data_IF_670873353984
#
_entry.id   IF_670873353984
#
_cell.length_a   1.000
_cell.length_b   1.000
_cell.length_c   1.000
_cell.angle_alpha   90.00
_cell.angle_beta   90.00
_cell.angle_gamma   90.00
#
_symmetry.space_group_name_H-M   'P 1'
#
loop_
_entity.id
_entity.type
_entity.pdbx_description
1 polymer ?
#
# COMPACT_ATOMS: atom_id res chain seq x y z
N UNK A 1 3.43 -13.57 3.96
CA UNK A 1 2.23 -12.24 3.41
C UNK A 1 2.21 -11.35 4.83
N UNK A 2 1.63 -11.84 6.26
CA UNK A 2 2.40 -10.97 7.17
C UNK A 2 3.00 -9.63 7.30
N UNK A 3 4.27 -10.60 7.20
CA UNK A 3 5.30 -9.35 7.34
C UNK A 3 5.51 -8.71 6.71
N UNK A 4 5.25 -8.76 5.12
CA UNK A 4 5.27 -8.01 3.78
C UNK A 4 4.37 -6.86 4.15
N UNK A 5 2.93 -6.85 5.09
CA UNK A 5 2.09 -5.86 5.34
C UNK A 5 2.63 -5.28 6.18
N UNK A 6 3.12 -5.91 7.85
CA UNK A 6 3.38 -5.32 8.54
C UNK A 6 4.50 -4.24 8.28
N UNK A 7 5.82 -4.70 7.32
CA UNK A 7 6.63 -3.74 7.19
C UNK A 7 6.12 -2.60 6.24
N UNK A 8 5.28 -2.99 5.32
CA UNK A 8 4.74 -2.05 3.98
C UNK A 8 4.21 -0.89 4.88
N UNK A 9 2.68 -1.16 6.03
CA UNK A 9 3.03 -0.36 6.72
C UNK A 9 3.61 0.38 7.75
N UNK A 10 4.42 -0.31 8.30
CA UNK A 10 6.01 0.95 9.12
C UNK A 10 6.38 1.79 8.05
N UNK A 11 6.47 1.54 7.17
CA UNK A 11 7.00 2.05 6.02
C UNK A 11 5.80 3.51 5.46
N UNK A 12 4.53 3.15 5.45
CA UNK A 12 3.70 4.04 4.68
C UNK A 12 3.77 5.02 5.54
N UNK A 13 3.59 4.59 7.43
CA UNK A 13 3.47 5.41 8.92
C UNK A 13 4.57 6.69 8.40
N UNK A 14 5.69 6.55 8.00
CA UNK A 14 6.74 6.81 7.93
C UNK A 14 6.75 8.06 6.91
N UNK A 15 6.24 7.91 6.11
CA UNK A 15 5.79 8.42 5.07
C UNK A 15 5.97 10.04 4.74
N UNK A 16 4.95 9.85 5.71
CA UNK A 16 4.09 11.53 5.99
C UNK A 16 5.86 12.57 6.68
N UNK A 17 6.11 11.81 7.64
CA UNK A 17 7.52 12.81 8.22
C UNK A 17 8.56 13.12 6.83
N UNK A 18 9.36 11.75 6.12
CA UNK A 18 9.55 11.87 5.33
C UNK A 18 9.73 13.10 4.45
N UNK A 19 8.17 13.09 3.63
CA UNK A 19 7.81 14.03 2.97
C UNK A 19 8.22 15.87 3.07
N UNK A 20 7.87 15.74 4.89
CA UNK A 20 8.07 16.81 5.46
C UNK A 20 9.32 17.44 5.71
N UNK A 21 10.47 16.22 5.53
CA UNK A 21 11.54 16.47 6.09
C UNK A 21 11.86 17.02 5.00
N UNK A 22 12.23 16.49 3.63
CA UNK A 22 12.48 16.88 1.65
C UNK A 22 11.98 18.05 1.96
N UNK A 23 10.58 18.70 1.90
CA UNK A 23 10.16 19.96 2.15
C UNK A 23 10.53 20.73 2.69
N UNK A 24 11.36 20.70 3.88
CA UNK A 24 11.96 21.45 5.12
C UNK A 24 13.42 21.80 4.47
N UNK A 25 14.12 20.75 3.34
CA UNK A 25 15.56 20.96 3.84
C UNK A 25 16.04 22.14 3.49
N UNK A 26 15.44 22.47 2.23
CA UNK A 26 15.95 23.74 1.93
C UNK A 26 15.63 25.19 2.87
N UNK A 27 14.87 25.04 3.74
CA UNK A 27 14.91 26.21 5.08
C UNK A 27 15.76 26.06 5.98
N UNK A 28 16.37 24.41 6.11
CA UNK A 28 17.24 23.94 7.44
C UNK A 28 18.75 24.52 6.62
N UNK A 29 19.06 24.12 5.30
CA UNK A 29 20.28 24.27 5.01
C UNK A 29 20.46 25.67 4.51
N UNK A 30 19.68 26.95 4.55
CA UNK A 30 19.56 28.53 4.46
C UNK A 30 19.61 29.14 5.87
N UNK A 31 18.62 28.03 7.01
CA UNK A 31 19.13 28.63 8.28
C UNK A 31 20.69 28.22 8.76
N UNK A 32 20.71 27.64 8.37
CA UNK A 32 22.42 26.51 8.67
C UNK A 32 23.75 27.93 8.59
N UNK A 33 23.06 28.59 7.52
CA UNK A 33 24.25 29.29 7.10
C UNK A 33 24.29 30.51 7.90
N UNK A 34 23.43 31.04 8.70
CA UNK A 34 23.48 32.29 9.02
C UNK A 34 24.32 32.00 9.91
N UNK A 35 24.96 33.74 10.45
CA UNK A 35 25.82 33.87 11.50
C UNK A 35 25.59 35.17 12.37
N UNK A 36 26.30 35.40 13.38
CA UNK A 36 26.11 36.53 14.22
C UNK A 36 25.05 36.96 15.07
N UNK A 37 24.88 38.18 15.58
CA UNK A 37 24.23 38.72 16.65
C UNK A 37 22.59 38.62 15.79
N UNK A 38 21.97 38.19 17.02
CA UNK A 38 20.19 37.63 16.37
C UNK A 38 20.04 36.77 15.14
N UNK A 39 21.14 35.63 15.51
CA UNK A 39 21.15 34.38 14.45
C UNK A 39 19.58 33.53 14.43
N UNK A 40 19.52 33.27 15.99
CA UNK A 40 18.17 32.66 16.47
C UNK A 40 16.89 33.10 15.87
N UNK A 41 17.32 34.83 15.57
CA UNK A 41 15.99 35.52 15.15
C UNK A 41 15.89 35.17 13.76
N UNK A 42 16.70 35.40 12.77
CA UNK A 42 17.07 34.68 11.90
C UNK A 42 16.31 33.87 11.08
N UNK A 43 16.96 32.28 12.18
CA UNK A 43 16.83 31.10 11.95
C UNK A 43 14.99 30.72 11.40
N UNK A 44 14.86 31.58 12.83
CA UNK A 44 13.38 31.31 13.19
C UNK A 44 12.87 31.90 12.20
N UNK A 45 12.52 33.55 11.83
CA UNK A 45 12.42 33.29 10.75
C UNK A 45 12.16 32.75 9.40
N UNK A 46 13.23 32.24 8.63
CA UNK A 46 13.42 31.55 7.91
C UNK A 46 12.68 30.16 7.73
N UNK A 47 12.65 29.78 8.63
CA UNK A 47 11.82 28.00 9.03
C UNK A 47 10.28 28.39 9.11
N UNK A 48 9.86 29.72 9.58
CA UNK A 48 8.28 29.86 10.07
C UNK A 48 7.94 30.35 8.76
N UNK A 49 8.58 31.07 7.95
CA UNK A 49 8.28 31.91 6.37
C UNK A 49 8.29 30.53 5.67
N UNK A 50 8.96 29.70 5.46
CA UNK A 50 9.25 28.70 4.67
C UNK A 50 7.79 27.56 4.74
N UNK A 51 7.64 27.14 6.25
CA UNK A 51 6.63 26.71 6.65
C UNK A 51 5.27 27.24 6.13
N UNK A 52 4.89 28.14 6.10
CA UNK A 52 3.81 28.85 6.17
C UNK A 52 3.79 28.96 4.72
N UNK A 53 4.86 29.04 3.53
CA UNK A 53 4.49 29.00 2.37
C UNK A 53 4.73 27.72 1.47
N UNK A 54 4.86 26.83 2.49
CA UNK A 54 5.17 25.13 1.57
C UNK A 54 3.93 24.57 2.24
N UNK A 55 3.37 25.04 3.38
CA UNK A 55 2.12 23.68 4.71
C UNK A 55 1.70 23.28 3.81
N UNK A 56 0.82 24.24 2.88
CA UNK A 56 -0.32 23.07 1.99
C UNK A 56 0.15 22.26 1.01
N UNK A 57 1.12 22.49 0.23
CA UNK A 57 1.66 21.72 -0.80
C UNK A 57 2.07 20.81 -0.12
N UNK A 58 3.12 20.69 0.71
CA UNK A 58 3.85 19.43 1.78
C UNK A 58 2.67 18.73 2.14
N UNK A 59 1.64 19.08 2.82
CA UNK A 59 0.61 18.13 3.43
C UNK A 59 0.10 17.73 2.22
N UNK A 60 -0.41 18.46 1.40
CA UNK A 60 -1.67 17.67 0.22
C UNK A 60 -0.28 16.73 -0.55
N UNK A 61 1.01 17.07 -0.93
CA UNK A 61 1.64 15.76 -1.34
C UNK A 61 2.01 14.60 -0.18
N UNK A 62 2.52 14.91 0.83
CA UNK A 62 2.41 13.72 2.13
C UNK A 62 1.33 12.75 1.90
N UNK A 63 -0.08 13.41 1.90
CA UNK A 63 -1.00 12.60 2.11
C UNK A 63 -1.40 11.91 0.43
N UNK A 64 -1.67 12.55 -0.49
CA UNK A 64 -1.55 11.58 -1.84
C UNK A 64 -0.20 10.81 -2.00
N UNK A 65 1.20 10.61 -1.52
CA UNK A 65 1.98 9.75 -1.37
C UNK A 65 1.54 8.90 -0.59
N UNK A 66 1.71 8.87 0.58
CA UNK A 66 0.74 8.01 1.21
C UNK A 66 -0.21 6.99 1.06
N UNK A 67 -1.60 7.91 0.39
CA UNK A 67 -2.93 7.38 0.30
C UNK A 67 -1.92 6.36 -1.04
N UNK A 68 -1.62 6.98 -2.25
CA UNK A 68 -0.47 6.09 -3.12
C UNK A 68 -0.43 4.65 -2.70
N UNK A 69 0.79 4.61 -1.73
CA UNK A 69 1.87 3.88 -1.17
C UNK A 69 0.56 3.00 -0.48
N UNK A 70 -0.36 3.23 -0.14
CA UNK A 70 -1.80 2.40 0.43
C UNK A 70 -2.40 1.79 -0.52
N UNK A 71 -2.65 2.52 -1.21
CA UNK A 71 -3.85 1.65 -2.47
C UNK A 71 -2.97 0.80 -3.48
N UNK A 72 -1.53 0.68 -3.89
CA UNK A 72 -0.79 -0.13 -4.10
C UNK A 72 -0.61 -1.79 -3.38
N UNK A 73 -0.58 -0.94 -1.81
CA UNK A 73 -0.34 -2.41 -0.71
C UNK A 73 -1.42 -3.17 -0.93
N UNK A 74 -2.96 -2.52 -0.84
CA UNK A 74 -3.89 -3.16 -1.06
C UNK A 74 -3.65 -3.99 -2.38
N UNK A 75 -3.86 -3.43 -3.28
CA UNK A 75 -3.83 -4.25 -4.69
C UNK A 75 -2.90 -5.17 -4.59
N UNK A 76 -1.91 -4.90 -4.50
CA UNK A 76 -0.87 -6.09 -3.89
C UNK A 76 -1.29 -7.26 -3.11
N UNK A 77 -2.10 -7.31 -1.89
CA UNK A 77 -2.43 -8.26 -1.18
C UNK A 77 -4.15 -8.61 -1.73
N UNK A 78 -4.59 -8.02 -2.65
CA UNK A 78 -5.70 -8.91 -3.08
C UNK A 78 -5.20 -9.63 -4.31
N UNK A 79 -4.41 -9.07 -5.11
CA UNK A 79 -3.98 -10.38 -5.80
C UNK A 79 -3.09 -11.74 -5.54
N UNK A 80 -2.41 -11.18 -4.64
CA UNK A 80 -1.79 -12.69 -3.93
C UNK A 80 -2.68 -13.10 -2.81
N UNK A 81 -3.48 -12.90 -2.30
CA UNK A 81 -4.80 -14.10 -1.99
C UNK A 81 -5.18 -14.46 -2.76
N UNK A 82 -5.81 -13.76 -4.22
CA UNK A 82 -6.71 -14.36 -5.43
C UNK A 82 -5.64 -15.76 -5.66
N UNK A 83 -4.01 -15.20 -5.77
CA UNK A 83 -3.17 -16.37 -6.54
C UNK A 83 -3.04 -17.22 -5.76
N UNK A 84 -3.29 -17.12 -4.45
CA UNK A 84 -3.13 -18.20 -3.87
C UNK A 84 -4.35 -19.37 -3.22
N UNK A 85 -5.63 -18.31 -3.20
CA UNK A 85 -7.03 -19.27 -2.94
C UNK A 85 -6.72 -19.93 -4.13
N UNK A 86 -6.41 -19.25 -5.73
CA UNK A 86 -7.12 -20.22 -7.19
C UNK A 86 -6.39 -21.76 -6.87
N UNK A 87 -4.75 -21.28 -6.67
CA UNK A 87 -3.69 -22.19 -6.61
C UNK A 87 -4.18 -23.98 -5.96
N UNK A 88 -4.71 -23.25 -4.23
CA UNK A 88 -5.40 -24.20 -3.09
C UNK A 88 -6.61 -25.21 -4.05
N UNK A 89 -7.12 -24.17 -4.28
CA UNK A 89 -8.71 -24.72 -4.95
C UNK A 89 -8.03 -25.59 -6.15
N UNK A 90 -7.62 -25.40 -6.97
CA UNK A 90 -7.39 -26.49 -7.38
C UNK A 90 -6.93 -27.44 -7.94
N UNK A 91 -5.48 -26.93 -6.41
CA UNK A 91 -4.58 -28.18 -6.45
C UNK A 91 -5.69 -29.38 -5.41
N UNK A 92 -6.27 -28.79 -4.18
CA UNK A 92 -7.77 -30.01 -4.14
C UNK A 92 -8.48 -30.23 -5.09
N UNK A 93 -8.87 -29.56 -6.16
CA UNK A 93 -9.74 -30.46 -7.01
C UNK A 93 -9.44 -31.41 -7.62
N UNK A 94 -7.97 -30.92 -8.11
CA UNK A 94 -7.07 -32.01 -8.97
C UNK A 94 -6.50 -33.28 -7.86
N UNK A 95 -6.39 -32.82 -6.65
CA UNK A 95 -6.37 -34.11 -5.58
C UNK A 95 -8.03 -35.00 -5.48
N UNK A 96 -9.01 -34.70 -6.02
CA UNK A 96 -10.13 -35.16 -5.75
C UNK A 96 -10.13 -36.32 -7.10
N UNK A 97 -10.50 -37.84 -6.30
CA UNK A 97 -10.49 -39.00 -7.53
C UNK A 97 -11.96 -38.13 -8.67
N UNK A 98 -12.53 -37.85 -7.91
CA UNK A 98 -14.13 -37.83 -9.26
C UNK A 98 -14.94 -39.18 -8.54
N UNK A 99 -14.51 -40.12 -7.98
CA UNK A 99 -15.68 -41.07 -7.88
C UNK A 99 -16.18 -41.63 -6.09
N UNK A 100 -15.22 -40.37 -5.38
CA UNK A 100 -16.18 -40.61 -4.10
C UNK A 100 -16.48 -39.33 -3.91
N UNK A 101 -17.99 -39.43 -4.13
CA UNK A 101 -19.06 -38.07 -3.60
C UNK A 101 -19.82 -38.42 -2.31
N UNK A 102 -19.14 -38.36 -1.43
CA UNK A 102 -19.81 -38.51 -0.06
C UNK A 102 -20.96 -37.62 -0.22
N UNK A 103 -22.38 -37.92 0.11
CA UNK A 103 -23.23 -37.13 -0.19
C UNK A 103 -23.58 -36.15 0.27
N UNK A 104 -22.98 -36.02 1.52
CA UNK A 104 -22.97 -35.10 2.73
C UNK A 104 -22.22 -33.71 2.15
N UNK A 105 -21.84 -33.91 1.29
CA UNK A 105 -20.21 -32.69 0.98
C UNK A 105 -20.56 -32.45 -0.54
N UNK A 106 -21.83 -32.78 -1.29
CA UNK A 106 -22.18 -32.28 -2.76
C UNK A 106 -22.56 -31.15 -3.07
N UNK A 107 -23.23 -30.20 -2.05
CA UNK A 107 -23.36 -29.01 -2.33
C UNK A 107 -21.96 -27.76 -2.41
N UNK A 108 -21.54 -28.54 -0.86
CA UNK A 108 -19.66 -27.61 -0.72
C UNK A 108 -18.73 -27.67 -2.16
N UNK A 109 -18.73 -29.26 -2.69
CA UNK A 109 -17.90 -29.25 -3.58
C UNK A 109 -18.69 -28.43 -4.95
N UNK A 110 -19.71 -28.38 -5.44
CA UNK A 110 -20.31 -27.26 -6.40
C UNK A 110 -19.88 -26.11 -6.15
N UNK A 111 -19.94 -25.40 -4.77
CA UNK A 111 -19.61 -24.19 -4.73
C UNK A 111 -18.60 -24.22 -4.97
N UNK A 112 -17.54 -25.08 -4.23
CA UNK A 112 -16.10 -24.72 -4.90
C UNK A 112 -15.56 -24.55 -5.96
N UNK A 113 -16.51 -25.56 -7.18
CA UNK A 113 -15.96 -25.29 -8.78
C UNK A 113 -16.50 -24.39 -9.18
N UNK A 114 -17.52 -23.37 -8.81
CA UNK A 114 -18.28 -22.58 -9.08
C UNK A 114 -17.47 -20.92 -8.76
N UNK A 115 -16.80 -21.09 -7.40
CA UNK A 115 -15.60 -20.04 -7.10
C UNK A 115 -14.61 -19.95 -7.99
N UNK A 116 -14.19 -21.55 -7.96
CA UNK A 116 -12.79 -21.67 -8.86
C UNK A 116 -13.34 -21.20 -10.42
N UNK A 117 -14.37 -21.21 -11.06
CA UNK A 117 -14.74 -20.82 -12.11
C UNK A 117 -14.77 -19.27 -12.64
N UNK A 118 -15.58 -18.68 -11.37
CA UNK A 118 -15.40 -17.22 -11.02
C UNK A 118 -14.18 -16.49 -11.10
N UNK A 119 -13.22 -17.05 -10.32
CA UNK A 119 -11.74 -16.70 -10.30
C UNK A 119 -10.93 -16.36 -11.33
N UNK A 120 -11.02 -17.86 -12.22
CA UNK A 120 -10.76 -17.87 -13.63
C UNK A 120 -11.43 -16.63 -14.30
N UNK A 121 -12.37 -16.52 -14.44
CA UNK A 121 -13.33 -15.47 -15.29
C UNK A 121 -12.94 -13.91 -15.21
N UNK A 122 -12.94 -13.65 -13.43
CA UNK A 122 -12.26 -12.52 -13.30
C UNK A 122 -11.32 -12.47 -13.47
N UNK A 123 -10.12 -12.80 -14.19
CA UNK A 123 -8.99 -12.52 -14.30
C UNK A 123 -8.60 -12.59 -15.62
N UNK A 124 -9.47 -13.45 -16.79
CA UNK A 124 -9.66 -12.98 -18.28
C UNK A 124 -10.35 -11.78 -18.58
N UNK A 125 -11.07 -11.22 -17.46
CA UNK A 125 -11.53 -9.99 -17.62
C UNK A 125 -10.67 -8.61 -17.71
N UNK A 126 -9.20 -8.88 -16.90
CA UNK A 126 -8.75 -7.71 -16.53
C UNK A 126 -7.27 -8.15 -17.28
N UNK A 127 -7.51 -9.35 -17.82
CA UNK A 127 -6.42 -9.28 -19.26
C UNK A 127 -6.57 -8.69 -20.88
N UNK A 128 -7.62 -8.37 -20.67
CA UNK A 128 -8.45 -7.90 -21.71
C UNK A 128 -8.62 -6.62 -21.91
N UNK A 129 -8.12 -5.28 -21.01
CA UNK A 129 -8.22 -4.11 -20.86
C UNK A 129 -7.10 -4.04 -20.69
#
# INVERSE_FOLDING_TARGET
>A
MENYIIEKKKSIYRSPAKSVQHYMKPAYEEASQKKGSKLQKEMKRILTTHLETHKSAMFTYAVGKTMKEFNEMKAHVERKLETELRKALKLGLAQWPGHTILPDFTEELKDMIEKSNEIDSIRMGLECD
#
